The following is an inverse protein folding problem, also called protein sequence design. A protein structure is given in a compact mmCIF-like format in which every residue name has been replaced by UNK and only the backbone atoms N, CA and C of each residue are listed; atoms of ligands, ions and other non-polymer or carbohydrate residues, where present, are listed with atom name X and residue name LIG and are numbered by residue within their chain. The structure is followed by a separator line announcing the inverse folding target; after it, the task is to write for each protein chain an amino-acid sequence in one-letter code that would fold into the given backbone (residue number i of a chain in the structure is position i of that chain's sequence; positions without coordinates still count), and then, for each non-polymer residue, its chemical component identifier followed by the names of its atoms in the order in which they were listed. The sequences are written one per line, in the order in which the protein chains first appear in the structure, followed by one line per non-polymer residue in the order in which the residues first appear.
data_IF_451498618057
#
_entry.id   IF_451498618057
#
_cell.length_a   1.000
_cell.length_b   1.000
_cell.length_c   1.000
_cell.angle_alpha   90.00
_cell.angle_beta   90.00
_cell.angle_gamma   90.00
#
_symmetry.space_group_name_H-M   'P 1'
#
loop_
_entity.id
_entity.type
_entity.pdbx_description
1 polymer ?
#
# COMPACT_ATOMS: atom_id res chain seq x y z
N UNK A 1 69.28 -16.01 -29.93
CA UNK A 1 68.85 -15.18 -30.92
C UNK A 1 67.32 -15.30 -30.65
N UNK A 2 66.50 -14.11 -30.36
CA UNK A 2 65.16 -13.60 -30.35
C UNK A 2 63.93 -14.34 -30.94
N UNK A 3 63.01 -14.86 -30.36
CA UNK A 3 61.80 -13.98 -30.37
C UNK A 3 60.86 -14.02 -29.26
N UNK A 4 60.13 -13.01 -28.59
CA UNK A 4 59.26 -12.48 -27.98
C UNK A 4 57.60 -12.90 -28.66
N UNK A 5 57.07 -13.08 -27.93
CA UNK A 5 55.63 -12.71 -28.49
C UNK A 5 54.21 -13.51 -28.11
N UNK A 6 53.13 -13.40 -27.30
CA UNK A 6 51.80 -14.13 -27.31
C UNK A 6 51.01 -14.26 -25.98
N UNK A 7 51.05 -13.31 -25.08
CA UNK A 7 49.85 -13.49 -24.24
C UNK A 7 48.45 -14.00 -25.11
N UNK A 8 47.45 -14.95 -24.77
CA UNK A 8 46.37 -14.47 -24.72
C UNK A 8 45.61 -14.48 -23.05
N UNK A 9 44.95 -13.25 -23.30
CA UNK A 9 43.93 -13.07 -22.41
C UNK A 9 42.45 -13.52 -22.07
N UNK A 10 42.59 -14.44 -20.88
CA UNK A 10 41.07 -15.01 -20.83
C UNK A 10 40.17 -13.72 -20.29
N UNK A 11 39.47 -13.80 -21.08
CA UNK A 11 37.76 -13.06 -21.43
C UNK A 11 36.71 -13.85 -20.70
N UNK A 12 36.91 -13.43 -18.79
CA UNK A 12 35.86 -14.04 -18.74
C UNK A 12 34.61 -13.30 -19.10
N UNK A 13 33.65 -14.08 -20.13
CA UNK A 13 32.40 -13.73 -19.95
C UNK A 13 31.05 -13.82 -19.22
N UNK A 14 30.55 -12.67 -18.75
CA UNK A 14 29.76 -12.65 -17.82
C UNK A 14 28.49 -12.93 -18.49
N UNK A 15 28.39 -14.12 -18.57
CA UNK A 15 26.60 -14.20 -19.12
C UNK A 15 25.86 -13.75 -17.34
N UNK A 16 25.14 -12.49 -18.13
CA UNK A 16 23.84 -11.83 -17.51
C UNK A 16 22.33 -12.64 -18.20
N UNK A 17 21.69 -13.79 -17.52
CA UNK A 17 20.47 -13.89 -17.62
C UNK A 17 19.91 -13.05 -16.93
N UNK A 18 19.33 -11.94 -18.21
CA UNK A 18 18.24 -11.74 -17.96
C UNK A 18 16.58 -12.30 -18.08
N UNK A 19 16.11 -12.68 -17.14
CA UNK A 19 14.77 -13.12 -16.84
C UNK A 19 14.33 -12.11 -17.75
N UNK A 20 14.10 -12.26 -19.00
CA UNK A 20 13.08 -11.46 -19.54
C UNK A 20 11.78 -12.19 -18.85
N UNK A 21 11.01 -11.17 -17.46
CA UNK A 21 9.36 -11.85 -17.74
C UNK A 21 8.88 -11.98 -18.64
N UNK A 22 7.93 -12.73 -19.03
CA UNK A 22 6.91 -12.72 -20.15
C UNK A 22 5.75 -11.68 -20.23
N UNK A 23 6.04 -10.69 -21.35
CA UNK A 23 5.05 -9.58 -21.41
C UNK A 23 3.58 -10.16 -21.06
N UNK A 24 2.63 -9.49 -20.25
CA UNK A 24 1.63 -10.06 -20.31
C UNK A 24 0.64 -10.02 -21.78
N UNK A 25 -0.18 -10.98 -22.02
CA UNK A 25 -0.44 -10.94 -23.22
C UNK A 25 -1.59 -10.16 -23.80
N UNK A 26 -0.94 -9.77 -25.09
CA UNK A 26 -1.61 -8.63 -26.65
C UNK A 26 -2.25 -8.48 -25.79
N UNK A 27 -2.72 -6.88 -25.86
CA UNK A 27 -4.11 -6.41 -26.27
C UNK A 27 -3.48 -4.56 -27.31
N UNK A 28 -3.18 -5.09 -28.38
CA UNK A 28 -3.50 -3.44 -29.60
C UNK A 28 -5.07 -3.34 -29.64
N UNK A 29 -5.14 -2.42 -29.65
CA UNK A 29 -6.44 -2.06 -29.60
C UNK A 29 -7.16 -1.96 -31.47
N UNK A 30 -8.14 -2.27 -31.77
CA UNK A 30 -9.63 -1.49 -32.68
C UNK A 30 -10.19 -0.61 -32.24
N UNK A 31 -10.25 1.01 -32.74
CA UNK A 31 -11.14 1.57 -33.01
C UNK A 31 -12.26 2.67 -31.95
N UNK A 32 -11.68 3.79 -32.12
CA UNK A 32 -13.02 4.70 -31.53
C UNK A 32 -14.22 4.27 -31.21
N UNK A 33 -14.78 4.79 -30.15
CA UNK A 33 -15.79 6.12 -29.95
C UNK A 33 -15.93 6.71 -29.02
N UNK A 34 -16.10 8.01 -29.60
CA UNK A 34 -16.27 9.16 -28.04
C UNK A 34 -17.30 9.32 -27.41
N UNK A 35 -17.63 10.19 -26.30
CA UNK A 35 -18.45 11.06 -25.94
C UNK A 35 -19.38 10.54 -24.72
N UNK A 36 -18.66 11.65 -23.17
CA UNK A 36 -19.82 12.56 -23.02
C UNK A 36 -19.50 12.94 -21.67
N UNK A 37 -19.59 14.28 -21.34
CA UNK A 37 -19.42 15.58 -20.35
C UNK A 37 -20.02 15.10 -19.23
N UNK A 38 -19.31 14.95 -18.04
CA UNK A 38 -19.87 14.94 -16.87
C UNK A 38 -19.43 16.72 -16.40
N UNK A 39 -20.98 17.66 -16.23
CA UNK A 39 -21.09 18.80 -15.83
C UNK A 39 -20.75 19.21 -14.40
N UNK A 40 -19.99 19.79 -13.86
CA UNK A 40 -19.56 20.10 -12.66
C UNK A 40 -20.55 21.09 -12.17
N UNK A 41 -22.14 21.05 -11.01
CA UNK A 41 -22.12 21.96 -10.60
C UNK A 41 -22.01 22.20 -9.01
N UNK A 42 -21.25 23.04 -8.66
CA UNK A 42 -20.96 23.66 -7.35
C UNK A 42 -22.28 24.80 -7.22
N UNK A 43 -23.17 24.20 -5.61
CA UNK A 43 -23.98 25.37 -5.11
C UNK A 43 -24.06 24.34 -3.61
N UNK A 44 -24.03 24.75 -2.66
CA UNK A 44 -23.83 26.52 -1.97
C UNK A 44 -23.69 26.02 -0.48
N UNK A 45 -23.08 27.32 0.05
CA UNK A 45 -22.59 27.19 1.06
C UNK A 45 -23.87 27.94 1.96
N UNK A 46 -24.71 27.52 2.88
CA UNK A 46 -25.21 27.94 4.11
C UNK A 46 -24.66 27.61 5.77
N UNK A 47 -24.87 28.28 6.35
CA UNK A 47 -24.30 28.56 7.86
C UNK A 47 -25.91 28.94 8.68
N UNK A 48 -25.46 27.96 9.64
CA UNK A 48 -26.17 28.82 10.69
C UNK A 48 -26.05 28.07 12.21
N UNK A 49 -25.67 28.81 13.51
CA UNK A 49 -25.16 28.67 14.87
C UNK A 49 -26.67 28.14 15.30
N UNK A 50 -26.87 27.42 16.66
CA UNK A 50 -26.96 28.04 17.82
C UNK A 50 -26.92 26.91 18.98
N UNK A 51 -26.43 27.39 19.87
CA UNK A 51 -25.90 26.86 21.42
C UNK A 51 -26.71 25.90 21.70
N UNK A 52 -26.87 25.03 22.88
CA UNK A 52 -26.87 24.47 24.02
C UNK A 52 -25.88 23.87 24.81
N UNK A 53 -26.04 24.56 26.18
CA UNK A 53 -24.55 24.00 27.36
C UNK A 53 -25.77 22.30 28.06
N UNK A 54 -24.38 21.69 28.78
CA UNK A 54 -24.79 21.30 30.12
C UNK A 54 -24.27 19.86 30.30
N UNK A 55 -24.31 19.65 31.31
CA UNK A 55 -24.26 18.36 32.10
C UNK A 55 -22.81 17.30 32.00
N UNK A 56 -21.71 16.79 32.51
CA UNK A 56 -20.80 16.54 33.35
C UNK A 56 -21.84 15.07 33.70
N UNK A 57 -20.85 14.01 33.10
CA UNK A 57 -20.36 12.48 33.87
C UNK A 57 -19.58 11.91 33.53
N UNK A 58 -19.34 11.32 34.70
CA UNK A 58 -17.91 11.16 35.34
C UNK A 58 -17.59 9.11 34.61
N UNK A 59 -16.43 9.05 34.50
CA UNK A 59 -16.45 7.88 33.46
C UNK A 59 -16.64 6.82 34.17
N UNK A 60 -16.82 5.54 33.31
CA UNK A 60 -16.47 4.01 32.80
C UNK A 60 -15.89 4.15 31.62
N UNK A 61 -14.72 3.74 31.09
CA UNK A 61 -13.69 3.61 30.21
C UNK A 61 -14.17 2.01 29.58
N UNK A 62 -15.22 1.83 28.99
CA UNK A 62 -15.65 0.87 27.65
C UNK A 62 -16.14 1.50 26.76
N UNK A 63 -15.19 2.47 26.21
CA UNK A 63 -15.29 3.23 24.82
C UNK A 63 -15.50 2.32 23.92
N UNK A 64 -16.83 2.14 23.14
CA UNK A 64 -16.43 1.70 22.00
C UNK A 64 -15.62 1.85 21.14
N UNK A 65 -15.23 1.10 20.25
CA UNK A 65 -13.96 1.63 18.63
C UNK A 65 -14.38 2.64 18.67
N UNK A 66 -14.19 3.75 18.03
CA UNK A 66 -14.81 4.74 17.34
C UNK A 66 -14.48 4.46 15.62
N UNK A 67 -15.54 4.56 15.06
CA UNK A 67 -15.42 4.07 13.25
C UNK A 67 -14.89 5.01 12.86
N UNK A 68 -13.78 4.45 12.43
CA UNK A 68 -12.81 5.21 10.95
C UNK A 68 -14.11 5.81 9.83
N UNK A 69 -14.10 7.39 9.64
CA UNK A 69 -14.56 7.69 8.44
C UNK A 69 -13.79 7.45 7.01
N UNK A 70 -12.07 8.04 7.48
CA UNK A 70 -11.41 7.69 6.29
C UNK A 70 -9.95 7.05 6.79
N UNK A 71 -9.09 6.65 5.53
CA UNK A 71 -7.84 6.54 5.97
C UNK A 71 -7.18 6.68 5.33
N UNK A 72 -5.78 6.92 5.72
CA UNK A 72 -4.35 7.46 4.95
C UNK A 72 -3.50 6.44 4.86
N UNK A 73 -4.25 4.88 4.72
CA UNK A 73 -3.58 3.90 4.77
C UNK A 73 -3.74 2.03 5.73
N UNK A 74 -4.23 0.79 4.93
CA UNK A 74 -4.07 0.01 5.32
C UNK A 74 -3.64 -1.15 5.18
N UNK A 75 -2.94 -2.35 5.98
CA UNK A 75 -2.62 -3.04 5.40
C UNK A 75 -2.79 -4.74 6.47
N UNK A 76 -2.70 -5.12 6.24
CA UNK A 76 -3.05 -7.09 6.92
C UNK A 76 -1.96 -7.61 7.54
N UNK A 77 -1.85 -8.48 8.83
CA UNK A 77 -0.57 -8.97 9.39
C UNK A 77 -0.79 -10.20 9.41
N UNK A 78 0.07 -10.99 9.81
CA UNK A 78 0.73 -12.21 9.88
C UNK A 78 -0.37 -13.13 10.48
N UNK A 79 -1.01 -12.29 11.86
CA UNK A 79 -2.06 -12.84 12.41
C UNK A 79 -3.45 -12.84 11.98
N UNK A 80 -3.71 -12.22 10.61
CA UNK A 80 -4.89 -12.23 10.10
C UNK A 80 -6.12 -11.11 10.20
N UNK A 81 -5.37 -10.19 11.32
CA UNK A 81 -5.93 -8.75 11.55
C UNK A 81 -5.45 -7.48 10.35
N UNK A 82 -6.23 -6.69 10.26
CA UNK A 82 -5.82 -5.86 9.34
C UNK A 82 -5.63 -4.22 10.32
N UNK A 83 -4.68 -3.56 9.35
CA UNK A 83 -4.60 -2.31 10.39
C UNK A 83 -4.77 -1.10 9.73
N UNK A 84 -5.52 -0.64 10.25
CA UNK A 84 -6.10 0.64 9.26
C UNK A 84 -5.76 2.08 9.89
N UNK A 85 -5.33 2.77 8.80
CA UNK A 85 -4.07 4.29 9.59
C UNK A 85 -5.08 5.18 9.15
N UNK A 86 -5.34 6.55 10.17
CA UNK A 86 -5.51 7.82 9.61
C UNK A 86 -4.84 8.64 10.63
N UNK A 87 -4.40 9.67 10.04
CA UNK A 87 -3.41 10.40 10.26
C UNK A 87 -2.35 9.60 11.49
N UNK A 88 -2.06 10.12 12.61
CA UNK A 88 -1.36 9.71 13.77
C UNK A 88 -2.01 8.36 14.65
N UNK A 89 -2.73 8.00 14.10
CA UNK A 89 -3.97 6.73 14.61
C UNK A 89 -4.24 5.78 13.84
N UNK A 90 -3.95 4.40 14.36
CA UNK A 90 -4.54 2.46 13.82
C UNK A 90 -5.76 2.29 15.05
N UNK A 91 -6.35 1.87 13.86
CA UNK A 91 -7.53 0.91 14.10
C UNK A 91 -7.28 -0.54 13.69
N UNK A 92 -7.27 -1.55 14.69
CA UNK A 92 -7.50 -2.99 14.45
C UNK A 92 -8.63 -3.72 13.99
N UNK A 93 -8.66 -4.31 13.02
CA UNK A 93 -9.80 -5.17 12.53
C UNK A 93 -9.68 -6.51 12.22
N UNK A 94 -10.75 -7.09 12.79
CA UNK A 94 -10.48 -8.49 12.63
C UNK A 94 -11.62 -8.84 11.14
N UNK A 95 -11.03 -9.04 9.95
CA UNK A 95 -11.67 -9.18 8.55
C UNK A 95 -12.12 -7.70 8.36
N UNK A 96 -13.39 -7.23 8.35
CA UNK A 96 -14.01 -5.92 8.39
C UNK A 96 -14.24 -4.90 10.05
N UNK A 97 -14.64 -6.03 10.73
CA UNK A 97 -15.06 -5.62 12.24
C UNK A 97 -13.65 -4.24 12.70
N UNK A 98 -14.08 -3.29 13.32
CA UNK A 98 -13.15 -3.16 13.93
C UNK A 98 -13.24 -3.42 15.66
N UNK A 99 -12.19 -3.33 15.97
CA UNK A 99 -11.93 -4.44 17.24
C UNK A 99 -11.42 -3.69 18.58
N UNK A 100 -10.77 -2.30 17.81
CA UNK A 100 -9.57 -1.77 18.84
C UNK A 100 -9.58 -0.77 18.13
N UNK A 101 -9.48 0.59 18.90
CA UNK A 101 -8.82 1.69 18.10
C UNK A 101 -9.83 3.05 18.87
N UNK A 102 -9.19 4.01 18.63
CA UNK A 102 -7.77 4.58 17.75
C UNK A 102 -6.59 4.51 18.98
N UNK A 103 -5.64 4.08 18.10
CA UNK A 103 -4.43 3.83 19.57
C UNK A 103 -3.44 4.45 18.35
N UNK A 104 -2.36 5.34 19.22
CA UNK A 104 -1.30 6.22 18.21
C UNK A 104 -0.62 5.16 17.38
N UNK A 105 -0.39 5.46 16.64
CA UNK A 105 1.05 4.38 15.78
C UNK A 105 2.00 3.91 16.94
N UNK A 106 2.45 5.00 17.20
CA UNK A 106 3.52 4.33 18.38
C UNK A 106 3.44 3.53 19.71
N UNK A 107 2.04 3.43 19.94
CA UNK A 107 1.06 2.22 20.53
C UNK A 107 1.12 1.35 20.51
N UNK A 108 1.25 0.97 18.88
CA UNK A 108 1.40 -0.79 18.13
C UNK A 108 2.89 -0.93 17.38
N UNK A 109 3.21 0.11 16.93
CA UNK A 109 4.53 0.11 16.32
C UNK A 109 5.45 1.13 17.03
N UNK A 110 6.27 -0.23 17.91
CA UNK A 110 7.24 0.76 18.67
C UNK A 110 8.02 1.48 17.65
N UNK A 111 8.40 2.98 18.55
CA UNK A 111 9.70 3.78 16.98
C UNK A 111 9.24 3.76 15.65
N UNK A 112 7.60 3.54 15.71
CA UNK A 112 7.13 3.95 14.34
C UNK A 112 6.90 5.59 13.82
N UNK A 113 6.77 6.03 13.03
CA UNK A 113 6.78 7.19 12.15
C UNK A 113 5.12 7.58 12.87
N UNK A 114 5.37 9.33 12.64
CA UNK A 114 4.14 10.21 13.78
C UNK A 114 2.90 9.92 12.68
N UNK A 115 3.09 9.87 11.30
CA UNK A 115 2.12 9.15 10.40
C UNK A 115 2.53 8.17 9.29
N UNK A 116 1.90 7.63 8.28
CA UNK A 116 2.18 7.05 7.16
C UNK A 116 1.39 7.23 6.08
N UNK A 117 2.30 7.34 4.85
CA UNK A 117 1.88 7.51 3.61
C UNK A 117 1.22 6.73 2.92
N UNK A 118 2.02 5.56 2.93
CA UNK A 118 1.70 3.82 2.41
C UNK A 118 1.84 2.99 3.29
N UNK A 119 1.46 1.61 3.55
CA UNK A 119 1.50 0.51 4.33
C UNK A 119 1.36 -0.78 3.13
N UNK A 120 2.16 -1.56 3.55
CA UNK A 120 2.25 -3.02 2.74
C UNK A 120 2.47 -3.76 3.83
N UNK A 121 2.51 -5.22 3.73
CA UNK A 121 2.84 -6.34 4.61
C UNK A 121 3.18 -7.26 2.81
N UNK A 122 4.16 -7.82 3.22
CA UNK A 122 5.22 -9.11 2.15
C UNK A 122 5.66 -9.87 3.08
N UNK A 123 5.05 -11.07 2.45
CA UNK A 123 5.42 -12.25 3.73
C UNK A 123 5.47 -12.25 5.29
N UNK A 124 6.21 -11.90 5.97
CA UNK A 124 6.31 -11.80 7.42
C UNK A 124 6.30 -10.36 7.69
N UNK A 125 6.79 -9.90 6.78
CA UNK A 125 7.45 -8.19 7.13
C UNK A 125 6.23 -7.04 7.07
N UNK A 126 5.72 -6.32 8.01
CA UNK A 126 5.18 -5.28 7.89
C UNK A 126 5.71 -4.13 7.59
N UNK A 127 5.62 -3.54 6.77
CA UNK A 127 6.15 -2.31 6.29
C UNK A 127 5.22 -0.59 6.08
N UNK A 128 5.49 0.23 7.00
CA UNK A 128 5.39 1.64 7.58
C UNK A 128 6.44 2.64 7.23
N UNK A 129 5.22 3.02 5.67
CA UNK A 129 6.58 4.17 4.73
C UNK A 129 5.69 5.77 5.39
N UNK A 130 6.97 6.36 5.67
CA UNK A 130 6.70 7.75 5.99
C UNK A 130 7.51 8.60 5.13
N UNK A 131 6.85 9.03 3.88
CA UNK A 131 8.24 9.91 2.94
C UNK A 131 8.61 9.01 2.38
N UNK A 132 10.20 8.77 2.62
CA UNK A 132 11.01 7.85 1.94
C UNK A 132 11.60 6.57 2.57
N UNK A 133 11.08 6.91 4.06
CA UNK A 133 11.67 5.84 5.16
C UNK A 133 11.16 4.87 5.32
N UNK A 134 11.24 3.60 4.98
CA UNK A 134 10.55 2.37 5.16
C UNK A 134 10.72 1.76 7.07
N UNK A 135 9.42 1.98 7.75
CA UNK A 135 9.74 1.56 8.92
C UNK A 135 9.22 -0.42 9.03
N UNK A 136 10.12 -1.21 9.14
CA UNK A 136 9.70 -2.57 9.03
C UNK A 136 9.79 -3.46 10.16
N UNK A 137 8.84 -4.21 10.63
CA UNK A 137 7.99 -4.87 11.69
C UNK A 137 7.95 -6.44 11.98
N UNK A 138 8.52 -7.07 12.56
CA UNK A 138 7.93 -8.52 12.55
C UNK A 138 6.89 -8.39 13.76
N UNK A 139 6.13 -9.21 13.29
CA UNK A 139 4.83 -9.78 14.54
C UNK A 139 5.35 -10.85 15.02
N UNK A 140 4.89 -10.72 16.69
CA UNK A 140 5.36 -11.89 17.08
C UNK A 140 4.02 -12.69 17.24
N UNK A 141 4.42 -14.06 17.06
CA UNK A 141 3.42 -15.13 16.90
C UNK A 141 2.40 -15.17 17.87
N UNK A 142 3.12 -15.27 19.09
CA UNK A 142 2.48 -15.59 20.84
C UNK A 142 1.90 -14.51 21.11
N UNK A 143 2.36 -13.29 21.04
CA UNK A 143 1.89 -12.21 21.80
C UNK A 143 1.05 -10.91 20.87
N UNK A 144 1.23 -11.27 19.22
CA UNK A 144 0.42 -10.60 18.66
C UNK A 144 1.00 -9.28 18.33
N UNK A 145 2.07 -9.18 19.11
CA UNK A 145 3.21 -7.29 19.37
C UNK A 145 3.51 -7.02 18.17
N UNK A 146 3.82 -5.92 17.45
CA UNK A 146 5.14 -5.46 16.49
C UNK A 146 6.58 -5.46 16.83
N UNK A 147 7.32 -6.01 16.79
CA UNK A 147 8.83 -5.31 16.87
C UNK A 147 9.58 -5.03 15.56
N UNK A 148 10.46 -3.82 16.11
CA UNK A 148 11.27 -3.45 15.01
C UNK A 148 12.19 -4.51 14.33
N UNK A 149 12.00 -4.52 12.99
CA UNK A 149 13.00 -5.99 12.04
C UNK A 149 14.18 -5.00 11.90
N UNK A 150 15.06 -5.96 12.23
CA UNK A 150 16.75 -5.73 11.83
C UNK A 150 16.95 -5.16 10.46
N UNK A 151 17.56 -3.85 10.66
CA UNK A 151 17.86 -2.79 9.41
C UNK A 151 16.79 -1.97 9.35
N UNK A 152 16.14 -2.16 10.09
CA UNK A 152 14.92 -0.32 9.84
C UNK A 152 14.84 0.16 11.04
N UNK A 153 15.10 1.19 11.08
CA UNK A 153 14.44 2.36 9.65
C UNK A 153 15.48 2.64 8.75
N UNK A 154 15.11 1.89 7.20
CA UNK A 154 16.18 2.25 5.95
C UNK A 154 15.40 3.22 5.53
N UNK A 155 16.52 4.01 4.43
CA UNK A 155 15.84 5.20 3.82
C UNK A 155 15.70 4.22 2.23
N UNK A 156 14.83 4.66 1.69
CA UNK A 156 13.99 3.64 0.26
C UNK A 156 15.71 4.44 -0.92
N UNK A 157 15.76 3.43 -1.55
CA UNK A 157 16.84 3.26 -2.40
C UNK A 157 16.73 4.51 -3.11
N UNK A 158 17.85 5.22 -3.51
CA UNK A 158 17.94 6.52 -4.24
C UNK A 158 17.75 6.46 -5.59
N UNK A 159 17.30 4.79 -6.40
CA UNK A 159 16.27 5.04 -7.60
C UNK A 159 15.12 5.07 -8.10
N UNK A 160 14.43 4.68 -6.68
CA UNK A 160 13.07 5.75 -6.93
C UNK A 160 13.08 6.96 -6.11
N UNK A 161 13.13 7.48 -7.45
CA UNK A 161 12.90 9.28 -7.68
C UNK A 161 11.49 9.50 -7.22
N UNK A 162 10.52 9.43 -6.55
CA UNK A 162 9.36 9.58 -5.85
C UNK A 162 9.34 9.37 -4.39
N UNK A 163 8.56 10.01 -4.32
CA UNK A 163 7.55 9.84 -2.63
C UNK A 163 6.68 8.77 -3.29
N UNK A 164 6.30 7.16 -2.52
CA UNK A 164 5.60 6.49 -2.20
C UNK A 164 4.15 7.19 -1.50
N UNK A 165 3.45 6.77 -2.23
CA UNK A 165 1.92 7.33 -2.40
C UNK A 165 0.71 6.07 -1.83
N UNK A 166 0.97 5.04 -2.37
CA UNK A 166 0.42 3.57 -1.82
C UNK A 166 1.43 2.60 -2.27
N UNK A 167 1.04 1.60 -1.59
CA UNK A 167 1.93 0.41 -1.90
C UNK A 167 1.21 -0.85 -1.99
N UNK A 168 1.06 -1.93 -2.66
CA UNK A 168 0.52 -3.33 -2.36
C UNK A 168 1.54 -4.33 -2.70
N UNK A 169 1.54 -5.90 -2.14
CA UNK A 169 2.92 -6.73 -2.16
C UNK A 169 2.27 -7.35 -3.70
N UNK A 170 2.92 -7.98 -3.93
CA UNK A 170 3.30 -9.31 -5.14
C UNK A 170 3.29 -10.71 -4.43
N UNK A 171 3.19 -11.39 -4.97
CA UNK A 171 2.78 -13.37 -4.33
C UNK A 171 4.26 -13.87 -4.07
N UNK A 172 5.21 -12.91 -5.41
CA UNK A 172 6.94 -13.43 -5.12
C UNK A 172 7.66 -12.96 -3.64
N UNK A 173 6.80 -11.85 -3.15
CA UNK A 173 7.52 -10.80 -1.61
C UNK A 173 8.10 -9.87 -2.43
N UNK A 174 8.06 -9.44 -3.32
CA UNK A 174 8.51 -8.03 -3.61
C UNK A 174 6.84 -6.77 -3.62
N UNK A 175 7.16 -5.56 -3.53
CA UNK A 175 6.26 -4.68 -3.68
C UNK A 175 5.82 -4.01 -4.69
N UNK A 176 4.75 -3.05 -4.64
CA UNK A 176 4.35 -2.53 -6.16
C UNK A 176 4.83 -1.22 -5.01
N UNK A 177 5.43 -0.07 -4.94
CA UNK A 177 5.04 0.99 -5.04
C UNK A 177 4.68 2.35 -6.12
N UNK A 178 3.52 3.19 -5.26
CA UNK A 178 3.13 3.72 -6.33
C UNK A 178 3.38 5.37 -6.39
N UNK A 179 3.49 6.22 -7.09
CA UNK A 179 3.75 7.73 -6.96
C UNK A 179 2.61 8.75 -7.08
N UNK A 180 2.48 9.58 -6.80
CA UNK A 180 1.21 10.36 -6.79
C UNK A 180 0.88 10.98 -7.95
N UNK A 181 2.02 10.83 -9.52
CA UNK A 181 1.60 10.65 -10.74
C UNK A 181 1.52 9.07 -10.96
N UNK A 182 1.80 9.04 -12.53
CA UNK A 182 1.41 7.88 -13.26
C UNK A 182 3.14 7.00 -13.37
N UNK A 183 4.31 7.08 -12.05
CA UNK A 183 5.22 6.09 -12.14
C UNK A 183 4.87 5.03 -11.02
N UNK A 184 5.46 3.83 -11.05
CA UNK A 184 5.47 2.82 -10.39
C UNK A 184 6.83 1.99 -9.99
N UNK A 185 7.17 1.60 -9.03
CA UNK A 185 8.21 0.94 -8.97
C UNK A 185 8.20 -0.81 -8.26
N UNK A 186 8.68 -1.71 -9.01
CA UNK A 186 8.56 -3.04 -8.33
C UNK A 186 9.60 -3.09 -7.38
N UNK A 187 9.29 -3.59 -5.85
CA UNK A 187 10.77 -3.37 -5.11
C UNK A 187 10.80 -4.47 -4.43
N UNK A 188 12.15 -4.71 -3.84
CA UNK A 188 12.29 -5.87 -3.04
C UNK A 188 12.86 -5.56 -1.46
N UNK A 189 11.68 -5.90 -0.47
CA UNK A 189 12.04 -4.85 0.12
C UNK A 189 13.55 -5.38 1.57
N UNK A 190 13.38 -6.57 1.10
CA UNK A 190 15.00 -7.19 1.74
C UNK A 190 16.46 -6.97 1.35
N UNK A 191 16.34 -6.62 -0.21
CA UNK A 191 17.53 -6.24 -0.28
C UNK A 191 17.52 -4.68 -0.87
N UNK A 192 16.53 -3.94 -0.54
CA UNK A 192 16.32 -2.62 0.11
C UNK A 192 16.65 -2.21 -1.89
N UNK A 193 16.33 -2.81 -3.16
CA UNK A 193 16.37 -2.55 -4.29
C UNK A 193 15.02 -2.39 -4.94
N UNK A 194 15.23 -1.69 -6.20
CA UNK A 194 14.08 -1.34 -7.52
C UNK A 194 14.46 -2.76 -8.10
N UNK A 195 13.70 -3.21 -8.61
CA UNK A 195 13.69 -4.25 -10.27
C UNK A 195 13.24 -3.20 -11.46
N UNK A 196 12.00 -2.95 -10.77
CA UNK A 196 11.48 -2.42 -12.54
C UNK A 196 11.02 -1.06 -12.39
N UNK A 197 11.30 0.01 -12.87
CA UNK A 197 10.13 1.66 -12.54
C UNK A 197 9.81 1.38 -14.39
N UNK A 198 8.12 1.89 -13.87
CA UNK A 198 7.51 1.79 -15.19
C UNK A 198 6.30 2.99 -15.27
N UNK A 199 5.35 3.06 -16.06
CA UNK A 199 4.09 3.75 -16.17
C UNK A 199 3.19 2.86 -15.69
N UNK A 200 2.55 3.31 -14.49
CA UNK A 200 1.36 2.56 -14.01
C UNK A 200 0.21 2.28 -14.35
N UNK A 201 -0.47 3.00 -15.38
CA UNK A 201 -1.65 2.93 -15.84
C UNK A 201 -1.53 1.78 -17.34
N UNK A 202 -0.21 1.54 -17.49
CA UNK A 202 0.01 0.53 -18.58
C UNK A 202 0.53 -0.88 -17.94
N UNK A 203 0.83 -0.83 -16.67
CA UNK A 203 0.99 -2.16 -15.97
C UNK A 203 -0.67 -2.74 -15.19
N UNK A 204 -0.96 -1.90 -14.99
CA UNK A 204 -2.03 -1.98 -13.47
C UNK A 204 -3.28 -0.79 -14.50
N UNK A 205 -3.81 -0.65 -15.13
CA UNK A 205 -4.98 0.28 -15.73
C UNK A 205 -6.12 0.08 -14.60
N UNK A 206 -6.62 1.25 -14.63
CA UNK A 206 -7.98 1.48 -13.95
C UNK A 206 -7.44 1.60 -12.47
N UNK A 207 -6.34 1.50 -12.26
CA UNK A 207 -6.21 1.55 -10.39
C UNK A 207 -6.95 3.06 -10.23
N UNK A 208 -7.32 3.59 -9.12
CA UNK A 208 -8.18 4.42 -8.59
C UNK A 208 -6.58 5.39 -8.52
N UNK A 209 -7.10 7.06 -9.11
CA UNK A 209 -6.12 7.57 -8.58
C UNK A 209 -5.76 8.29 -7.09
N UNK A 210 -6.77 7.83 -6.60
CA UNK A 210 -6.28 8.68 -4.99
C UNK A 210 -6.23 6.81 -3.97
N UNK A 211 -4.92 6.17 -4.95
CA UNK A 211 -5.32 4.57 -4.02
C UNK A 211 -4.28 4.71 -2.55
N UNK A 212 -4.17 4.36 -1.91
CA UNK A 212 -3.96 4.63 -0.65
C UNK A 212 -3.01 3.08 0.00
N UNK A 213 -3.44 2.16 -0.16
CA UNK A 213 -3.03 0.43 0.07
C UNK A 213 -3.76 -0.31 -1.13
N UNK A 214 -3.16 -1.46 -1.43
CA UNK A 214 -4.35 -2.24 -1.56
C UNK A 214 -3.33 -3.70 -0.57
N UNK A 215 -4.64 -4.20 -0.76
CA UNK A 215 -3.94 -6.05 0.15
C UNK A 215 -4.61 -7.02 -0.95
N UNK A 216 -4.19 -8.29 -1.12
CA UNK A 216 -4.39 -9.60 -2.11
C UNK A 216 -5.28 -9.95 -1.12
N UNK A 217 -6.03 -10.60 -2.04
CA UNK A 217 -7.58 -11.53 -1.87
C UNK A 217 -7.04 -12.43 -0.68
N UNK A 218 -5.71 -13.13 -1.18
CA UNK A 218 -5.06 -14.16 -1.72
C UNK A 218 -3.53 -13.61 -1.22
N UNK A 219 -2.94 -14.46 0.19
CA UNK A 219 -1.60 -13.78 -0.49
C UNK A 219 -0.30 -14.17 -1.10
N UNK A 220 -1.26 -15.51 -1.68
CA UNK A 220 -0.26 -16.20 -2.17
C UNK A 220 -0.85 -16.21 -4.02
N UNK A 221 -1.54 -15.29 -4.29
CA UNK A 221 -1.99 -14.88 -5.41
C UNK A 221 -2.04 -13.02 -6.19
N UNK A 222 -2.05 -12.86 -7.10
CA UNK A 222 -2.02 -11.42 -7.52
C UNK A 222 -2.95 -11.24 -8.39
N UNK A 223 -4.24 -12.12 -8.72
CA UNK A 223 -4.82 -11.94 -9.34
C UNK A 223 -6.18 -11.05 -8.88
N UNK A 224 -6.54 -11.01 -7.73
CA UNK A 224 -7.51 -9.97 -6.98
C UNK A 224 -6.78 -9.07 -6.02
N UNK A 225 -7.21 -7.68 -5.87
CA UNK A 225 -6.83 -7.27 -4.74
C UNK A 225 -7.94 -6.53 -4.22
N UNK A 226 -8.27 -6.34 -3.10
CA UNK A 226 -9.10 -5.38 -2.52
C UNK A 226 -8.10 -4.08 -2.49
N UNK A 227 -8.63 -3.07 -3.14
CA UNK A 227 -7.65 -1.67 -3.42
C UNK A 227 -8.67 -0.53 -2.36
N UNK A 228 -8.02 0.15 -1.16
CA UNK A 228 -8.16 0.98 -0.15
C UNK A 228 -8.04 2.55 -0.74
N UNK A 229 -9.25 3.49 -1.37
CA UNK A 229 -8.75 4.86 -1.14
C UNK A 229 -9.26 5.53 0.20
N UNK A 230 -9.39 6.72 0.12
CA UNK A 230 -9.86 7.53 1.44
C UNK A 230 -10.94 7.07 2.06
N UNK A 231 -11.91 7.07 1.08
CA UNK A 231 -13.50 6.69 0.87
C UNK A 231 -14.28 5.71 0.58
N UNK A 232 -13.13 4.76 -0.40
CA UNK A 232 -13.89 3.54 -1.11
C UNK A 232 -13.16 2.26 -0.81
N UNK A 233 -13.56 1.66 -1.26
CA UNK A 233 -13.39 0.52 -1.39
C UNK A 233 -13.42 -0.88 -2.62
N UNK A 234 -12.32 -1.16 -3.52
CA UNK A 234 -12.86 -1.88 -4.81
C UNK A 234 -12.40 -2.99 -4.42
N UNK A 235 -12.34 -3.89 -5.66
CA UNK A 235 -12.16 -5.15 -5.88
C UNK A 235 -11.28 -5.02 -7.41
N UNK A 236 -10.24 -5.24 -7.51
CA UNK A 236 -9.44 -5.57 -8.65
C UNK A 236 -9.29 -6.24 -8.87
N UNK A 237 -9.66 -7.02 -10.35
CA UNK A 237 -8.99 -7.95 -10.99
C UNK A 237 -7.88 -7.71 -11.70
N UNK A 238 -6.63 -8.06 -11.30
CA UNK A 238 -5.30 -7.87 -12.06
C UNK A 238 -5.09 -8.86 -13.16
N UNK A 239 -5.64 -9.22 -13.56
CA UNK A 239 -5.82 -10.45 -15.11
C UNK A 239 -6.44 -9.48 -15.84
N UNK A 240 -7.25 -9.07 -15.79
CA UNK A 240 -8.77 -8.41 -16.25
C UNK A 240 -7.57 -6.96 -16.61
N UNK A 241 -7.09 -6.10 -15.86
CA UNK A 241 -6.76 -4.93 -15.23
C UNK A 241 -8.33 -3.39 -14.86
N UNK A 242 -8.80 -4.41 -14.40
CA UNK A 242 -10.07 -3.39 -14.26
C UNK A 242 -10.81 -3.80 -12.58
N UNK A 243 -11.81 -2.44 -12.43
CA UNK A 243 -12.32 -2.72 -11.08
C UNK A 243 -13.71 -3.15 -11.49
N UNK A 244 -13.90 -4.54 -10.41
CA UNK A 244 -15.05 -5.65 -10.73
C UNK A 244 -15.98 -4.93 -9.84
N UNK A 245 -16.04 -4.23 -9.07
CA UNK A 245 -16.54 -4.25 -7.42
C UNK A 245 -16.11 -2.92 -6.84
N UNK A 246 -17.08 -2.23 -6.62
CA UNK A 246 -16.57 -0.85 -5.51
C UNK A 246 -17.91 -0.68 -4.20
N UNK A 247 -16.82 -0.13 -2.98
CA UNK A 247 -18.60 0.08 -2.56
C UNK A 247 -17.56 1.30 -1.15
N UNK A 248 -18.02 2.22 -0.27
CA UNK A 248 -17.93 2.95 0.54
C UNK A 248 -17.22 2.40 1.58
N UNK A 249 -16.20 2.98 2.41
CA UNK A 249 -15.46 2.63 2.76
C UNK A 249 -16.20 2.59 4.21
N UNK A 250 -17.32 3.09 4.47
CA UNK A 250 -18.55 3.19 5.64
C UNK A 250 -19.07 2.53 5.66
N UNK A 251 -19.79 1.69 4.27
CA UNK A 251 -20.12 0.21 4.30
C UNK A 251 -20.09 -0.59 4.23
N UNK A 252 -18.16 -0.95 4.05
CA UNK A 252 -16.87 -1.70 4.00
C UNK A 252 -16.63 -2.27 5.28
N UNK A 253 -16.52 -1.41 6.30
CA UNK A 253 -16.44 -1.41 8.05
C UNK A 253 -17.70 -1.52 8.70
N UNK A 254 -16.94 -2.38 9.80
CA UNK A 254 -18.38 -3.00 10.50
C UNK A 254 -17.85 -2.74 11.88
N UNK A 255 -18.04 -1.31 12.36
CA UNK A 255 -18.67 -0.82 13.95
C UNK A 255 -19.29 -1.22 14.71
N UNK A 256 -18.80 -2.20 16.01
CA UNK A 256 -20.08 -2.30 16.81
C UNK A 256 -19.44 -1.52 18.04
#
# INVERSE_FOLDING_TARGET
MEKMIGLPIFLLALIIEIYAFPPPPSLLPPGHVLVSLIKFRLTDLSRENDNAQDASQKGSNDASPTCPKTLSSITDSKNGNFYLFNDDNVWTLNNRTVISGPKKISQVFPNGPDYVNATVTSRDLTVLLEERTLYGYNQDEVTGEFKVAKGFPAKLHELVLFFPVAAFPLSNGSIILLSHFNAFATYNLFDNRPSLLNDKDVFFPGLPKDLASGIPENRVSDDFYMLFTKSQVYKYDNRLGEIVHAQPLSSYLVCK
#
